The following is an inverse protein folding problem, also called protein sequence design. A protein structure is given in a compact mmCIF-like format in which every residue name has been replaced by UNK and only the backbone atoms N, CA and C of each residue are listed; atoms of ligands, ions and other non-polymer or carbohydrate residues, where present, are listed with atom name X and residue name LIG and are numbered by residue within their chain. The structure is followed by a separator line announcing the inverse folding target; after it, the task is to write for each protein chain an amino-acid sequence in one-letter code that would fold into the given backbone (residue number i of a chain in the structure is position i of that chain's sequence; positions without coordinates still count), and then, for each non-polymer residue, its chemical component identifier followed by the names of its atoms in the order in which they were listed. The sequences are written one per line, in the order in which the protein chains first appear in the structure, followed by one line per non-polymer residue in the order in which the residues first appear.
data_IF_503848147574
#
_entry.id   IF_503848147574
#
_cell.length_a   1.000
_cell.length_b   1.000
_cell.length_c   1.000
_cell.angle_alpha   90.00
_cell.angle_beta   90.00
_cell.angle_gamma   90.00
#
_symmetry.space_group_name_H-M   'P 1'
#
loop_
_entity.id
_entity.type
_entity.pdbx_description
1 polymer ?
#
# COMPACT_ATOMS: atom_id res chain seq x y z
N UNK A 1 -36.16 5.23 -14.51
CA UNK A 1 -34.74 5.08 -13.63
C UNK A 1 -34.58 6.38 -12.83
N UNK A 2 -34.77 6.39 -11.75
CA UNK A 2 -34.83 7.74 -10.99
C UNK A 2 -33.98 6.98 -9.84
N UNK A 3 -32.78 7.51 -9.86
CA UNK A 3 -31.07 6.94 -8.94
C UNK A 3 -31.52 7.95 -7.41
N UNK A 4 -32.76 8.20 -7.13
CA UNK A 4 -33.20 9.45 -6.41
C UNK A 4 -33.04 9.09 -4.39
N UNK A 5 -33.32 7.58 -4.04
CA UNK A 5 -33.43 7.28 -2.90
C UNK A 5 -32.39 7.22 -2.55
N UNK A 6 -31.11 6.67 -3.05
CA UNK A 6 -30.17 5.86 -2.34
C UNK A 6 -29.32 7.01 -1.56
N UNK A 7 -29.67 8.18 -2.29
CA UNK A 7 -29.18 9.81 -0.96
C UNK A 7 -29.90 9.87 -0.38
N UNK A 8 -31.19 10.03 -0.27
CA UNK A 8 -32.24 10.51 0.51
C UNK A 8 -31.63 9.68 2.45
N UNK A 9 -31.97 8.64 2.00
CA UNK A 9 -31.87 7.74 3.68
C UNK A 9 -30.28 7.89 3.95
N UNK A 10 -29.34 7.93 3.71
CA UNK A 10 -27.96 8.93 4.88
C UNK A 10 -28.30 10.19 5.38
N UNK A 11 -29.61 10.88 5.79
CA UNK A 11 -30.10 11.61 6.41
C UNK A 11 -31.04 11.31 7.61
N UNK A 12 -31.08 9.96 8.19
CA UNK A 12 -31.91 9.78 9.02
C UNK A 12 -30.90 8.89 10.30
N UNK A 13 -29.81 8.91 10.44
CA UNK A 13 -29.16 9.15 11.66
C UNK A 13 -29.73 10.35 12.59
N UNK A 14 -30.02 10.23 13.17
CA UNK A 14 -30.84 11.27 14.04
C UNK A 14 -29.58 11.83 15.05
N UNK A 15 -28.66 13.09 14.59
CA UNK A 15 -27.65 13.47 15.44
C UNK A 15 -28.79 14.44 16.35
N UNK A 16 -28.00 14.82 17.43
CA UNK A 16 -28.38 15.61 18.66
C UNK A 16 -29.12 16.88 18.20
N UNK A 17 -30.15 17.37 18.55
CA UNK A 17 -30.79 18.77 17.66
C UNK A 17 -29.53 19.69 17.95
N UNK A 18 -28.59 19.57 18.94
CA UNK A 18 -27.59 20.37 18.45
C UNK A 18 -26.64 20.99 17.28
N UNK A 19 -26.76 20.08 17.01
CA UNK A 19 -26.04 20.09 15.47
C UNK A 19 -26.28 20.49 14.09
N UNK A 20 -27.60 21.11 14.13
CA UNK A 20 -28.11 22.03 13.41
C UNK A 20 -27.69 23.49 13.00
N UNK A 21 -26.77 23.69 14.01
CA UNK A 21 -26.22 24.59 14.16
C UNK A 21 -25.10 25.31 14.09
N UNK A 22 -24.16 24.10 13.24
CA UNK A 22 -23.19 24.45 12.98
C UNK A 22 -22.97 25.32 11.52
N UNK A 23 -22.83 26.28 11.01
CA UNK A 23 -21.85 27.31 10.10
C UNK A 23 -21.85 27.11 8.65
N UNK A 24 -22.43 28.27 8.20
CA UNK A 24 -22.22 28.23 7.18
C UNK A 24 -20.43 28.87 6.57
N UNK A 25 -19.51 27.62 6.68
CA UNK A 25 -18.08 28.46 6.36
C UNK A 25 -17.46 26.97 6.22
N UNK A 26 -18.38 25.86 5.80
CA UNK A 26 -17.37 24.87 5.30
C UNK A 26 -16.45 24.72 4.08
N UNK A 27 -14.99 24.42 4.35
CA UNK A 27 -14.06 24.29 3.37
C UNK A 27 -14.57 23.77 1.84
N UNK A 28 -15.21 22.05 2.23
CA UNK A 28 -15.47 21.67 1.51
C UNK A 28 -17.18 21.31 1.63
N UNK A 29 -18.08 21.41 0.34
CA UNK A 29 -19.74 21.72 0.39
C UNK A 29 -19.80 20.38 0.65
N UNK A 30 -20.63 19.71 1.58
CA UNK A 30 -21.64 18.60 1.25
C UNK A 30 -21.80 17.99 -0.08
N UNK A 31 -22.13 18.51 -0.53
CA UNK A 31 -22.14 18.39 -2.29
C UNK A 31 -20.71 17.82 -3.23
N UNK A 32 -20.14 18.28 -2.58
CA UNK A 32 -18.65 18.43 -3.28
C UNK A 32 -18.29 16.47 -3.02
N UNK A 33 -18.25 16.73 -1.28
CA UNK A 33 -17.85 15.38 -0.33
C UNK A 33 -18.79 14.41 -0.95
N UNK A 34 -20.00 14.19 -0.85
CA UNK A 34 -20.80 12.94 -1.55
C UNK A 34 -20.12 13.00 -2.86
N UNK A 35 -20.72 13.57 -3.78
CA UNK A 35 -20.28 13.13 -4.95
C UNK A 35 -18.20 12.68 -4.67
N UNK A 36 -17.73 13.36 -4.43
CA UNK A 36 -16.64 12.58 -4.44
C UNK A 36 -16.47 11.27 -3.65
N UNK A 37 -17.33 10.87 -2.46
CA UNK A 37 -17.21 10.16 -1.82
C UNK A 37 -17.71 8.96 -2.31
N UNK A 38 -18.66 9.43 -3.95
CA UNK A 38 -19.50 8.27 -4.46
C UNK A 38 -18.26 7.93 -5.75
N UNK A 39 -17.80 8.94 -5.93
CA UNK A 39 -17.11 8.67 -7.32
C UNK A 39 -15.58 8.05 -7.31
N UNK A 40 -15.09 8.83 -6.40
CA UNK A 40 -13.69 8.61 -6.30
C UNK A 40 -13.60 7.35 -4.91
N UNK A 41 -14.02 7.75 -3.82
CA UNK A 41 -14.27 6.79 -2.36
C UNK A 41 -14.49 5.35 -2.71
N UNK A 42 -15.98 5.38 -3.60
CA UNK A 42 -16.02 4.23 -4.03
C UNK A 42 -15.98 3.60 -5.52
N UNK A 43 -16.20 4.48 -6.03
CA UNK A 43 -16.35 3.92 -7.75
C UNK A 43 -14.31 3.23 -8.41
N UNK A 44 -14.04 4.61 -7.81
CA UNK A 44 -12.10 4.63 -8.23
C UNK A 44 -11.74 3.28 -7.29
N UNK A 45 -12.05 3.29 -6.36
CA UNK A 45 -11.07 2.33 -5.14
C UNK A 45 -11.71 1.25 -5.62
N UNK A 46 -12.90 0.79 -5.84
CA UNK A 46 -13.46 -0.69 -6.07
C UNK A 46 -12.74 -0.91 -6.73
N UNK A 47 -12.56 -0.09 -8.15
CA UNK A 47 -11.90 -0.87 -9.30
C UNK A 47 -10.11 -0.77 -8.88
N UNK A 48 -9.62 -0.13 -8.55
CA UNK A 48 -8.59 -0.29 -8.55
C UNK A 48 -7.93 -1.17 -7.44
N UNK A 49 -9.28 -1.64 -6.41
CA UNK A 49 -8.83 -2.81 -5.68
C UNK A 49 -8.80 -4.12 -6.18
N UNK A 50 -10.05 -4.46 -7.18
CA UNK A 50 -10.35 -5.35 -8.09
C UNK A 50 -9.01 -5.55 -8.79
N UNK A 51 -8.74 -4.60 -9.59
CA UNK A 51 -7.79 -4.29 -10.17
C UNK A 51 -6.15 -5.26 -9.53
N UNK A 52 -5.70 -4.63 -7.98
CA UNK A 52 -5.24 -4.78 -7.35
C UNK A 52 -5.10 -6.88 -7.24
N UNK A 53 -6.51 -7.34 -7.09
CA UNK A 53 -6.45 -8.56 -6.86
C UNK A 53 -6.03 -9.31 -7.80
N UNK A 54 -6.49 -8.98 -8.91
CA UNK A 54 -6.07 -9.87 -10.37
C UNK A 54 -4.56 -9.60 -10.63
N UNK A 55 -4.20 -8.86 -10.09
CA UNK A 55 -2.39 -7.96 -10.56
C UNK A 55 -1.57 -8.70 -9.80
N UNK A 56 -1.53 -8.77 -8.37
CA UNK A 56 -0.89 -9.41 -7.55
C UNK A 56 -0.87 -10.87 -7.27
N UNK A 57 -2.33 -11.58 -7.67
CA UNK A 57 -2.56 -12.84 -8.31
C UNK A 57 -1.29 -13.42 -9.50
N UNK A 58 -1.06 -12.62 -10.60
CA UNK A 58 -0.63 -12.61 -11.38
C UNK A 58 0.80 -12.62 -11.15
N UNK A 59 1.26 -11.70 -10.24
CA UNK A 59 2.44 -11.67 -9.65
C UNK A 59 3.05 -12.64 -8.90
N UNK A 60 2.45 -13.04 -7.89
CA UNK A 60 2.30 -14.06 -6.66
C UNK A 60 2.65 -15.57 -7.63
N UNK A 61 1.94 -15.99 -8.68
CA UNK A 61 2.05 -16.87 -9.56
C UNK A 61 3.18 -16.86 -10.54
N UNK A 62 3.57 -15.76 -10.92
CA UNK A 62 4.79 -15.91 -11.78
C UNK A 62 6.17 -16.19 -10.89
N UNK A 63 6.00 -15.52 -9.49
CA UNK A 63 6.74 -15.79 -8.29
C UNK A 63 6.78 -17.15 -7.82
N UNK A 64 5.91 -18.01 -7.61
CA UNK A 64 5.67 -18.91 -7.28
C UNK A 64 6.57 -19.86 -8.60
N UNK A 65 6.19 -19.80 -9.81
CA UNK A 65 7.05 -20.66 -10.90
C UNK A 65 8.38 -20.27 -11.37
N UNK A 66 8.54 -19.32 -10.88
CA UNK A 66 10.32 -18.94 -10.65
C UNK A 66 10.83 -19.59 -9.51
N UNK A 67 10.37 -19.71 -8.23
CA UNK A 67 10.95 -20.68 -6.91
C UNK A 67 11.58 -19.29 -6.16
N UNK A 68 11.61 -19.66 -5.05
CA UNK A 68 12.39 -18.56 -3.82
C UNK A 68 14.23 -18.79 -3.83
N UNK A 69 14.35 -18.76 -5.09
CA UNK A 69 16.28 -19.10 -5.00
C UNK A 69 17.02 -17.80 -5.00
N UNK A 70 16.56 -17.01 -5.05
CA UNK A 70 17.04 -15.59 -4.28
C UNK A 70 16.05 -14.73 -3.60
N UNK A 71 16.72 -14.00 -2.94
CA UNK A 71 15.71 -13.17 -1.77
C UNK A 71 15.38 -12.24 -2.26
N UNK A 72 15.77 -11.72 -3.58
CA UNK A 72 14.44 -10.55 -4.00
C UNK A 72 12.86 -11.35 -4.18
N UNK A 73 13.19 -12.34 -5.06
CA UNK A 73 11.51 -13.24 -5.17
C UNK A 73 11.06 -13.17 -3.93
N UNK A 74 11.77 -13.52 -2.82
CA UNK A 74 11.14 -13.51 -1.52
C UNK A 74 10.55 -12.64 -1.36
N UNK A 75 11.26 -11.52 -0.62
CA UNK A 75 10.65 -10.13 -0.58
C UNK A 75 9.51 -9.77 -1.43
N UNK A 76 9.85 -9.60 -2.72
CA UNK A 76 9.02 -9.40 -4.01
C UNK A 76 7.31 -10.12 -4.09
N UNK A 77 7.48 -11.57 -3.60
CA UNK A 77 6.46 -12.52 -3.40
C UNK A 77 5.45 -11.65 -1.94
N UNK A 78 6.40 -11.48 -1.00
CA UNK A 78 6.10 -11.33 0.10
C UNK A 78 5.01 -9.84 0.38
N UNK A 79 5.36 -8.83 -0.55
CA UNK A 79 5.17 -7.59 -0.75
C UNK A 79 3.81 -7.92 -1.43
N UNK A 80 3.63 -8.98 -2.61
CA UNK A 80 2.58 -9.06 -3.27
C UNK A 80 1.44 -9.78 -2.44
N UNK A 81 1.73 -10.73 -1.52
CA UNK A 81 0.51 -11.08 -0.36
C UNK A 81 0.19 -10.13 0.51
N UNK A 82 0.88 -9.22 1.05
CA UNK A 82 0.25 -7.66 1.61
C UNK A 82 -0.92 -7.26 0.94
N UNK A 83 -0.49 -6.82 -0.28
CA UNK A 83 -0.98 -5.86 -1.15
C UNK A 83 -2.11 -6.49 -1.76
N UNK A 84 -2.16 -8.15 -2.01
CA UNK A 84 -3.38 -8.79 -2.24
C UNK A 84 -4.29 -9.10 -1.07
N UNK A 85 -3.99 -8.84 0.07
CA UNK A 85 -4.69 -8.99 1.44
C UNK A 85 -5.41 -7.66 1.04
N UNK A 86 -4.58 -6.32 1.70
CA UNK A 86 -5.08 -5.06 1.14
C UNK A 86 -6.57 -4.87 -0.31
N UNK A 87 -6.25 -5.42 -1.19
CA UNK A 87 -6.56 -5.35 -2.21
C UNK A 87 -7.87 -6.26 -1.90
N UNK A 88 -7.88 -7.33 -1.33
CA UNK A 88 -9.37 -8.44 -1.02
C UNK A 88 -10.37 -7.40 -0.07
N UNK A 89 -9.32 -7.24 0.58
CA UNK A 89 -10.72 -6.37 1.80
C UNK A 89 -11.09 -5.31 1.32
N UNK A 90 -10.45 -4.32 0.58
CA UNK A 90 -10.97 -3.22 -0.07
C UNK A 90 -11.86 -3.66 -0.98
N UNK A 91 -12.02 -4.60 -1.63
CA UNK A 91 -13.12 -5.30 -2.39
C UNK A 91 -14.39 -5.75 -2.05
N UNK A 92 -13.70 -6.42 -1.20
CA UNK A 92 -15.59 -7.00 0.22
C UNK A 92 -15.54 -6.04 0.76
N UNK A 93 -15.32 -4.78 1.37
CA UNK A 93 -15.84 -3.77 1.90
C UNK A 93 -16.73 -2.68 1.33
N UNK A 94 -16.59 -3.03 0.07
CA UNK A 94 -17.09 -2.01 -1.00
C UNK A 94 -18.62 -3.21 -1.23
N UNK A 95 -18.39 -4.31 -1.03
CA UNK A 95 -19.89 -5.26 -1.65
C UNK A 95 -21.55 -4.19 -1.00
N UNK A 96 -21.10 -3.51 -0.58
CA UNK A 96 -21.99 -2.63 0.26
C UNK A 96 -23.04 -2.07 -0.55
N UNK A 97 -22.53 -1.45 -1.66
CA UNK A 97 -23.87 -0.86 -2.71
C UNK A 97 -24.10 -2.34 -3.40
N UNK A 98 -23.47 -2.85 -4.49
CA UNK A 98 -24.09 -4.00 -4.89
C UNK A 98 -24.81 -4.72 -4.20
N UNK A 99 -24.72 -4.92 -3.25
CA UNK A 99 -26.14 -5.67 -2.00
C UNK A 99 -27.11 -4.68 -1.94
N UNK A 100 -26.49 -3.67 -1.85
CA UNK A 100 -27.80 -2.57 -1.38
C UNK A 100 -28.48 -1.98 -2.59
N UNK A 101 -28.32 -2.30 -3.98
CA UNK A 101 -29.17 -2.19 -5.16
C UNK A 101 -29.97 -3.83 -5.07
N UNK A 102 -29.62 -5.05 -4.59
CA UNK A 102 -30.66 -5.89 -4.68
C UNK A 102 -31.57 -5.83 -3.45
N UNK A 103 -30.99 -5.10 -2.22
CA UNK A 103 -31.67 -4.80 -1.38
C UNK A 103 -30.92 -4.21 -0.27
N UNK A 104 -31.72 -2.97 0.02
CA UNK A 104 -30.95 -1.96 1.18
C UNK A 104 -30.45 -2.08 2.59
N UNK A 105 -31.33 -3.23 2.95
CA UNK A 105 -31.16 -3.72 3.98
C UNK A 105 -29.99 -4.98 4.23
N UNK A 106 -29.81 -5.57 3.40
CA UNK A 106 -28.44 -6.15 3.08
C UNK A 106 -27.39 -5.25 3.22
N UNK A 107 -27.88 -4.11 2.06
CA UNK A 107 -26.28 -3.42 1.83
C UNK A 107 -26.00 -2.30 3.19
N UNK A 108 -26.75 -2.45 4.35
CA UNK A 108 -26.54 -1.64 4.87
C UNK A 108 -25.94 -2.11 5.91
N UNK A 109 -26.56 -3.47 6.45
CA UNK A 109 -26.06 -4.27 7.48
C UNK A 109 -24.80 -5.35 6.77
N UNK A 110 -24.12 -5.13 5.39
CA UNK A 110 -23.13 -5.59 5.27
C UNK A 110 -21.88 -4.02 5.83
N UNK A 111 -22.53 -3.06 5.15
CA UNK A 111 -21.35 -2.00 5.54
C UNK A 111 -20.92 -1.89 7.04
N UNK A 112 -21.93 -1.86 8.03
CA UNK A 112 -21.79 -1.48 9.76
C UNK A 112 -20.75 -3.37 10.00
N UNK A 113 -21.27 -4.38 9.55
CA UNK A 113 -21.00 -5.52 10.40
C UNK A 113 -19.86 -5.53 9.56
N UNK A 114 -18.98 -5.24 8.49
CA UNK A 114 -17.88 -5.53 7.87
C UNK A 114 -17.19 -4.25 8.22
N UNK A 115 -17.53 -3.34 8.01
CA UNK A 115 -16.97 -2.01 8.90
C UNK A 115 -15.55 -1.93 9.87
N UNK A 116 -16.07 -2.56 11.13
CA UNK A 116 -14.82 -2.97 12.46
C UNK A 116 -13.50 -3.40 11.66
N UNK A 117 -13.75 -4.14 10.78
CA UNK A 117 -12.80 -5.28 10.35
C UNK A 117 -12.01 -4.74 8.85
N UNK A 118 -12.85 -4.53 8.18
CA UNK A 118 -12.33 -4.39 6.97
C UNK A 118 -12.12 -2.89 6.54
N UNK A 119 -12.41 -2.10 7.04
CA UNK A 119 -12.04 -0.55 7.06
C UNK A 119 -10.17 -0.39 7.19
N UNK A 120 -9.67 -1.30 8.62
CA UNK A 120 -8.63 -0.91 9.06
C UNK A 120 -7.66 -2.33 8.22
N UNK A 121 -8.24 -2.91 8.14
CA UNK A 121 -7.12 -4.28 7.14
C UNK A 121 -6.57 -3.59 5.94
N UNK A 122 -7.32 -2.62 5.50
CA UNK A 122 -6.16 -2.52 4.09
C UNK A 122 -5.19 -1.49 4.59
N UNK A 123 -5.81 -1.04 5.47
CA UNK A 123 -4.81 0.17 6.28
C UNK A 123 -3.39 -0.95 7.16
N UNK A 124 -3.99 -1.39 7.71
CA UNK A 124 -2.47 -2.61 8.47
C UNK A 124 -1.76 -2.81 7.56
N UNK A 125 -2.65 -3.91 6.24
CA UNK A 125 -1.49 -4.37 5.43
C UNK A 125 -0.83 -4.01 4.91
N UNK A 126 -1.34 -2.05 4.43
CA UNK A 126 -0.23 -1.16 3.70
C UNK A 126 1.01 -0.85 4.53
N UNK A 127 0.85 -0.94 5.55
CA UNK A 127 1.79 -0.67 6.83
C UNK A 127 2.84 -1.53 6.64
N UNK A 128 1.96 -2.98 6.92
CA UNK A 128 3.36 -4.27 6.42
C UNK A 128 3.85 -3.93 5.32
N UNK A 129 3.24 -3.28 4.03
CA UNK A 129 3.84 -3.77 2.82
C UNK A 129 4.75 -2.43 2.65
N UNK A 130 4.84 -1.48 3.42
CA UNK A 130 5.95 -0.68 3.35
C UNK A 130 6.83 -0.49 4.56
N UNK A 131 6.80 -1.91 5.73
CA UNK A 131 8.13 -2.12 6.36
C UNK A 131 8.46 -3.09 5.81
N UNK A 132 8.12 -3.94 4.46
CA UNK A 132 8.73 -4.72 3.56
C UNK A 132 9.10 -4.37 2.30
N UNK A 133 8.79 -3.13 1.85
CA UNK A 133 9.87 -2.00 0.98
C UNK A 133 10.78 -1.50 1.50
N UNK A 134 10.66 -1.18 2.88
CA UNK A 134 11.55 -0.91 3.73
C UNK A 134 13.38 -1.57 3.96
N UNK A 135 12.34 -3.02 4.38
CA UNK A 135 13.53 -4.16 3.93
C UNK A 135 14.39 -3.84 2.77
N UNK A 136 13.42 -3.90 1.45
CA UNK A 136 14.25 -4.32 0.19
C UNK A 136 14.98 -3.00 -0.03
N UNK A 137 14.62 -1.96 0.62
CA UNK A 137 15.89 -0.69 0.23
C UNK A 137 17.10 -0.63 0.93
N UNK A 138 17.06 -1.00 2.46
CA UNK A 138 18.12 -1.87 3.26
C UNK A 138 18.88 -2.96 2.39
N UNK A 139 18.27 -4.06 2.11
CA UNK A 139 18.98 -5.26 0.88
C UNK A 139 19.45 -4.59 0.13
N UNK A 140 18.90 -3.92 -0.96
CA UNK A 140 19.53 -3.31 -1.65
C UNK A 140 20.50 -2.00 -2.01
N UNK A 141 20.26 -1.53 -0.35
CA UNK A 141 21.55 -0.53 -0.18
C UNK A 141 22.98 -1.48 -0.13
N UNK A 142 22.73 -2.43 0.84
CA UNK A 142 23.67 -3.14 1.30
C UNK A 142 24.67 -3.66 0.01
N UNK A 143 23.15 -3.97 -0.73
CA UNK A 143 23.57 -5.07 -2.09
C UNK A 143 24.77 -4.05 -3.12
N UNK A 144 24.39 -2.96 -2.85
CA UNK A 144 25.27 -1.65 -3.16
C UNK A 144 26.68 -1.67 -2.92
N UNK A 145 26.41 -1.15 -2.00
CA UNK A 145 27.63 -0.50 -1.25
C UNK A 145 28.77 -1.62 -0.34
N UNK A 146 28.17 -2.96 -0.57
CA UNK A 146 29.32 -3.79 0.28
C UNK A 146 28.99 -5.46 -0.68
N UNK A 147 29.07 -5.36 -1.99
CA UNK A 147 28.36 -6.41 -2.94
C UNK A 147 29.25 -7.90 -2.20
N UNK A 148 30.71 -7.93 -1.77
CA UNK A 148 31.12 -9.05 -1.57
C UNK A 148 30.87 -10.00 -0.18
N UNK A 149 30.24 -8.90 0.63
CA UNK A 149 29.61 -9.88 2.20
C UNK A 149 28.18 -9.76 1.92
N UNK A 150 27.33 -9.06 1.61
CA UNK A 150 26.49 -9.42 1.43
C UNK A 150 25.43 -10.74 0.53
N UNK A 151 26.20 -10.98 -0.48
CA UNK A 151 26.01 -12.51 -1.19
C UNK A 151 25.91 -13.85 -0.38
N UNK A 152 26.94 -13.30 0.57
CA UNK A 152 26.95 -14.58 1.89
C UNK A 152 26.19 -14.40 3.31
N UNK A 153 25.89 -12.75 3.45
CA UNK A 153 25.04 -13.18 4.40
C UNK A 153 23.38 -12.68 3.93
N UNK A 154 23.08 -12.46 3.34
CA UNK A 154 21.28 -12.36 2.84
C UNK A 154 21.05 -13.56 1.93
N UNK A 155 20.60 -14.73 2.75
CA UNK A 155 20.24 -15.74 2.20
C UNK A 155 18.17 -15.83 1.98
N UNK A 156 18.09 -16.68 1.08
CA UNK A 156 16.37 -16.57 0.49
C UNK A 156 15.52 -16.86 1.74
N UNK A 157 16.27 -17.84 2.66
CA UNK A 157 15.61 -18.54 4.01
C UNK A 157 15.47 -17.19 5.42
N UNK A 158 16.82 -16.71 5.50
CA UNK A 158 16.84 -15.81 6.27
C UNK A 158 16.07 -14.45 5.84
N UNK A 159 15.97 -14.14 4.59
CA UNK A 159 14.93 -13.15 4.12
C UNK A 159 13.53 -13.51 4.74
N UNK A 160 13.00 -14.75 4.04
CA UNK A 160 11.38 -15.26 4.56
C UNK A 160 10.97 -15.24 5.44
N UNK A 161 12.53 -15.31 6.52
CA UNK A 161 12.28 -15.36 8.30
C UNK A 161 12.14 -13.40 8.50
N UNK A 162 12.93 -13.09 8.09
CA UNK A 162 12.66 -11.70 8.06
C UNK A 162 11.29 -10.98 7.37
N UNK A 163 10.64 -11.48 6.52
CA UNK A 163 9.63 -10.66 5.95
C UNK A 163 8.57 -11.18 6.70
N UNK A 164 8.42 -12.17 7.26
CA UNK A 164 7.64 -13.07 8.12
C UNK A 164 7.18 -12.76 9.52
N UNK A 165 8.22 -12.26 10.17
CA UNK A 165 8.51 -11.84 11.44
C UNK A 165 8.27 -10.40 11.81
N UNK A 166 8.41 -9.76 10.56
CA UNK A 166 8.62 -7.84 10.03
C UNK A 166 6.96 -7.68 10.29
N UNK A 167 6.15 -8.79 9.45
CA UNK A 167 4.71 -9.00 8.91
C UNK A 167 4.17 -8.99 10.30
N UNK A 168 4.35 -9.74 11.26
CA UNK A 168 3.52 -10.42 12.42
C UNK A 168 4.02 -9.30 13.73
N UNK A 169 5.16 -8.51 13.27
CA UNK A 169 4.94 -7.68 14.53
C UNK A 169 4.40 -6.49 13.96
N UNK A 170 4.53 -5.89 12.85
CA UNK A 170 3.70 -4.60 12.52
C UNK A 170 2.29 -4.94 12.44
N UNK A 171 1.97 -6.04 11.64
CA UNK A 171 0.12 -6.17 11.78
C UNK A 171 -0.41 -6.41 13.19
N UNK A 172 0.47 -7.42 13.96
CA UNK A 172 0.11 -7.71 15.67
C UNK A 172 -0.08 -6.51 16.08
N UNK A 173 0.93 -5.72 16.36
CA UNK A 173 1.06 -4.10 16.90
C UNK A 173 -0.32 -3.21 16.78
N UNK A 174 -1.11 -3.30 15.51
CA UNK A 174 -1.78 -2.67 15.14
C UNK A 174 -3.57 -3.76 15.60
N UNK A 175 -3.41 -5.07 15.54
CA UNK A 175 -4.25 -5.74 16.01
C UNK A 175 -5.59 -5.45 17.28
N UNK A 176 -5.15 -4.94 18.34
CA UNK A 176 -5.96 -4.37 19.49
C UNK A 176 -7.16 -3.74 18.59
N UNK A 177 -7.10 -2.54 17.32
CA UNK A 177 -7.96 -2.01 16.84
C UNK A 177 -9.18 -2.72 16.70
N UNK A 178 -9.06 -3.74 16.12
CA UNK A 178 -10.39 -4.99 15.87
C UNK A 178 -11.04 -5.05 16.90
N UNK A 179 -10.58 -4.91 18.16
CA UNK A 179 -11.59 -5.04 19.44
C UNK A 179 -12.16 -4.06 20.13
N UNK A 180 -11.63 -2.72 19.50
CA UNK A 180 -12.45 -1.52 19.87
C UNK A 180 -13.86 -0.98 19.91
N UNK A 181 -14.45 -2.13 18.91
CA UNK A 181 -15.81 -1.84 18.07
C UNK A 181 -16.90 -3.32 18.57
N UNK A 182 -17.88 -2.83 18.57
CA UNK A 182 -18.92 -3.80 18.64
C UNK A 182 -19.91 -3.85 17.69
N UNK A 183 -20.60 -5.18 17.35
CA UNK A 183 -21.77 -4.49 16.14
C UNK A 183 -23.15 -4.97 16.85
N UNK A 184 -23.84 -4.20 17.11
CA UNK A 184 -25.33 -4.16 17.26
C UNK A 184 -26.35 -4.27 16.21
N UNK A 185 -27.57 -5.24 16.48
CA UNK A 185 -28.63 -4.92 15.56
C UNK A 185 -29.78 -4.27 16.45
N UNK A 186 -29.90 -2.67 15.96
CA UNK A 186 -30.94 -2.26 16.48
C UNK A 186 -32.16 -2.39 15.04
N UNK A 187 -33.55 -2.75 15.68
CA UNK A 187 -34.74 -2.48 14.93
C UNK A 187 -35.13 -1.24 14.32
N UNK A 188 -34.95 -1.35 13.24
CA UNK A 188 -35.55 0.00 12.73
C UNK A 188 -36.73 0.22 11.93
N UNK A 189 -37.91 1.08 12.58
CA UNK A 189 -39.31 0.89 12.21
C UNK A 189 -39.21 1.55 10.67
N UNK A 190 -38.10 2.35 10.12
CA UNK A 190 -38.86 2.61 8.29
C UNK A 190 -38.57 1.45 7.75
N UNK A 191 -37.20 0.88 7.94
CA UNK A 191 -37.72 -1.02 6.47
C UNK A 191 -38.27 -2.08 7.22
N UNK A 192 -38.74 -2.00 8.32
CA UNK A 192 -39.18 -2.99 8.92
C UNK A 192 -38.49 -3.89 9.45
N UNK A 193 -36.94 -3.70 9.89
CA UNK A 193 -35.85 -4.94 10.18
C UNK A 193 -34.87 -4.46 10.81
N UNK A 194 -34.53 -5.46 11.52
CA UNK A 194 -32.92 -5.21 12.43
C UNK A 194 -31.62 -4.74 11.53
N UNK A 195 -31.55 -3.27 11.83
CA UNK A 195 -30.16 -3.19 11.09
C UNK A 195 -28.95 -3.01 12.11
N UNK A 196 -27.50 -3.61 11.38
CA UNK A 196 -26.15 -3.32 12.05
C UNK A 196 -25.94 -1.83 12.32
N UNK A 197 -25.40 -1.77 13.55
CA UNK A 197 -24.66 -0.37 13.79
C UNK A 197 -23.80 -0.80 14.63
N UNK A 198 -22.53 0.62 15.00
CA UNK A 198 -21.10 -0.13 15.62
C UNK A 198 -21.04 1.15 16.72
N UNK A 199 -20.96 0.28 17.78
CA UNK A 199 -20.69 0.96 18.66
C UNK A 199 -19.14 0.55 19.57
N UNK A 200 -18.70 1.40 20.40
CA UNK A 200 -17.52 1.03 20.76
C UNK A 200 -17.61 -0.05 22.17
N UNK A 201 -16.87 -0.61 21.74
CA UNK A 201 -16.97 -2.33 22.52
C UNK A 201 -16.06 -1.85 24.07
N UNK A 202 -16.70 -2.83 25.33
CA UNK A 202 -16.58 -2.87 26.39
C UNK A 202 -14.59 -2.16 26.68
N UNK A 203 -13.82 -2.58 25.80
CA UNK A 203 -12.64 -2.94 26.29
C UNK A 203 -11.98 -1.56 25.81
N UNK A 204 -12.99 -0.74 25.18
CA UNK A 204 -12.12 0.72 24.92
C UNK A 204 -12.36 1.95 25.88
N UNK A 205 -13.69 1.40 26.99
CA UNK A 205 -13.55 2.26 28.01
C UNK A 205 -12.79 1.69 29.15
N UNK A 206 -12.40 0.24 29.40
CA UNK A 206 -11.68 -0.34 30.02
C UNK A 206 -10.66 0.12 30.39
N UNK A 207 -10.09 0.61 29.41
CA UNK A 207 -8.56 1.14 29.55
C UNK A 207 -8.05 2.58 29.21
N UNK A 208 -8.97 3.60 29.57
CA UNK A 208 -8.75 4.67 29.04
C UNK A 208 -8.10 5.39 27.78
N UNK A 209 -8.78 4.45 26.80
CA UNK A 209 -8.39 4.76 25.38
C UNK A 209 -6.87 4.74 25.32
N UNK A 210 -6.57 3.81 25.87
CA UNK A 210 -4.59 3.31 25.58
C UNK A 210 -4.84 2.73 24.33
N UNK A 211 -5.66 2.48 23.75
CA UNK A 211 -5.57 1.72 22.12
C UNK A 211 -5.70 2.51 20.94
N UNK A 212 -6.49 2.93 21.47
CA UNK A 212 -6.61 4.26 20.39
C UNK A 212 -5.68 5.69 20.56
N UNK A 213 -4.76 6.15 21.52
CA UNK A 213 -3.32 6.06 21.79
C UNK A 213 -2.49 5.53 21.52
N UNK A 214 -2.29 4.34 21.28
CA UNK A 214 -1.35 3.34 20.83
C UNK A 214 -1.35 3.70 18.97
N UNK A 215 -2.58 3.42 18.99
CA UNK A 215 -2.97 3.25 17.40
C UNK A 215 -2.22 4.24 16.69
N UNK A 216 -3.04 5.94 17.44
CA UNK A 216 -2.19 7.05 16.48
C UNK A 216 -0.70 6.99 16.60
N UNK A 217 -0.26 6.86 17.62
CA UNK A 217 0.78 6.70 17.78
C UNK A 217 2.05 5.70 16.67
N UNK A 218 1.38 4.78 16.21
CA UNK A 218 2.36 3.63 15.73
C UNK A 218 1.75 4.52 14.41
N UNK A 219 0.76 4.77 14.25
CA UNK A 219 0.23 5.38 12.70
C UNK A 219 0.99 6.69 12.22
N UNK A 220 1.76 7.23 13.47
CA UNK A 220 2.83 8.33 13.10
C UNK A 220 4.13 7.74 13.13
N UNK A 221 5.01 6.81 14.04
CA UNK A 221 6.02 6.75 13.89
C UNK A 221 6.43 5.58 12.83
N UNK A 222 5.50 3.92 13.14
CA UNK A 222 6.46 3.36 11.98
C UNK A 222 6.41 3.81 10.57
N UNK A 223 5.32 5.15 9.93
CA UNK A 223 5.45 5.93 8.60
C UNK A 223 6.42 6.77 9.01
N UNK A 224 6.68 7.43 9.76
CA UNK A 224 7.95 8.13 10.09
C UNK A 224 9.49 7.90 9.31
N UNK A 225 9.10 6.75 10.65
CA UNK A 225 10.76 5.53 10.34
C UNK A 225 11.13 4.92 9.20
N UNK A 226 9.78 4.44 8.84
CA UNK A 226 10.48 3.84 7.34
C UNK A 226 10.14 4.88 5.99
N UNK A 227 9.64 5.47 6.32
CA UNK A 227 10.12 7.05 5.25
C UNK A 227 11.65 7.27 5.14
N UNK A 228 11.89 7.73 6.48
CA UNK A 228 13.35 8.36 6.37
C UNK A 228 14.50 7.25 6.12
N UNK A 229 14.31 6.16 6.32
CA UNK A 229 15.09 4.71 6.27
C UNK A 229 15.17 4.50 4.56
N UNK A 230 13.84 4.53 3.81
CA UNK A 230 13.88 4.54 2.31
C UNK A 230 14.31 5.96 1.48
N UNK A 231 13.93 6.96 2.48
CA UNK A 231 15.05 7.77 1.81
C UNK A 231 16.15 7.99 1.79
N UNK A 232 16.75 7.67 2.63
CA UNK A 232 18.65 7.88 3.27
C UNK A 232 18.98 6.27 2.13
N UNK A 233 18.51 5.50 2.11
CA UNK A 233 18.88 4.42 1.36
C UNK A 233 18.99 4.65 -0.18
N UNK A 234 17.71 4.70 -0.62
CA UNK A 234 17.64 5.57 -2.05
C UNK A 234 18.66 6.40 -2.28
N UNK A 235 18.94 7.28 -1.13
CA UNK A 235 20.07 8.50 -1.26
C UNK A 235 21.26 7.78 -1.99
N UNK A 236 21.95 6.32 -0.96
CA UNK A 236 23.04 6.08 -1.03
C UNK A 236 23.49 5.21 -2.23
N UNK A 237 21.93 4.22 -2.78
CA UNK A 237 21.63 3.97 -3.92
C UNK A 237 22.06 5.01 -4.96
N UNK A 238 21.68 5.85 -4.93
CA UNK A 238 21.61 7.07 -6.11
C UNK A 238 22.69 7.35 -6.47
N UNK A 239 23.49 7.43 -5.36
CA UNK A 239 25.18 8.07 -5.17
C UNK A 239 25.90 6.99 -5.60
N UNK A 240 25.57 5.78 -4.97
CA UNK A 240 26.86 4.91 -5.50
C UNK A 240 26.49 4.54 -7.42
N UNK A 241 25.29 4.32 -7.75
CA UNK A 241 24.70 3.80 -9.16
C UNK A 241 25.45 5.07 -10.03
N UNK A 242 25.21 6.08 -10.20
CA UNK A 242 26.40 7.34 -10.19
C UNK A 242 27.94 7.21 -10.39
N UNK A 243 28.72 6.81 -9.25
CA UNK A 243 29.90 6.83 -9.29
C UNK A 243 30.12 5.36 -9.76
N UNK A 244 29.39 4.41 -9.61
CA UNK A 244 29.90 3.53 -10.47
C UNK A 244 29.56 3.89 -11.99
N UNK A 245 28.87 4.48 -12.84
CA UNK A 245 28.50 5.19 -13.56
C UNK A 245 29.73 5.81 -14.44
N UNK A 246 30.04 6.68 -13.73
CA UNK A 246 31.39 7.92 -13.67
C UNK A 246 32.85 6.42 -14.15
N UNK A 247 32.77 5.72 -12.99
CA UNK A 247 33.82 5.02 -13.22
C UNK A 247 34.10 3.80 -14.60
N UNK A 248 33.16 3.67 -15.18
CA UNK A 248 32.77 2.85 -16.51
C UNK A 248 33.00 3.79 -17.83
N UNK A 249 32.53 4.90 -17.72
CA UNK A 249 32.82 5.88 -18.52
C UNK A 249 34.32 6.10 -18.45
N UNK A 250 35.13 6.75 -17.27
CA UNK A 250 36.39 6.79 -17.23
C UNK A 250 37.51 5.39 -18.07
N UNK A 251 37.11 3.64 -17.50
CA UNK A 251 37.46 2.90 -18.03
C UNK A 251 37.23 2.39 -19.36
N UNK A 252 36.51 3.19 -20.04
CA UNK A 252 36.64 3.14 -21.60
C UNK A 252 36.85 4.15 -22.19
N UNK A 253 36.94 5.13 -21.77
CA UNK A 253 37.97 6.65 -22.12
C UNK A 253 39.18 6.32 -22.13
N UNK A 254 40.02 5.37 -21.42
CA UNK A 254 41.39 4.57 -21.32
C UNK A 254 41.33 3.84 -21.61
N UNK A 255 41.18 3.58 -22.78
CA UNK A 255 41.58 2.66 -24.23
C UNK A 255 42.72 2.75 -25.04
N UNK A 256 43.60 3.33 -24.40
CA UNK A 256 44.96 4.23 -25.57
C UNK A 256 46.31 3.86 -24.97
N UNK A 257 46.96 2.50 -25.13
CA UNK A 257 48.03 1.95 -25.10
C UNK A 257 48.21 1.64 -23.73
N UNK A 258 48.27 0.26 -23.27
CA UNK A 258 50.11 -0.03 -23.44
C UNK A 258 49.96 -2.02 -22.85
N UNK A 259 50.41 -2.89 -23.68
CA UNK A 259 50.60 -4.31 -23.43
C UNK A 259 51.42 -4.19 -22.48
N UNK A 260 51.32 -4.61 -21.24
CA UNK A 260 52.40 -5.22 -19.99
C UNK A 260 51.78 -5.91 -19.35
N UNK A 261 52.12 -6.83 -19.33
CA UNK A 261 52.21 -8.57 -18.15
C UNK A 261 52.75 -8.07 -17.53
N UNK A 262 51.88 -8.65 -16.06
CA UNK A 262 51.78 -8.53 -14.55
C UNK A 262 50.61 -8.86 -14.05
N UNK A 263 49.66 -9.76 -13.22
CA UNK A 263 48.87 -10.41 -13.15
C UNK A 263 48.59 -9.87 -11.63
N UNK A 264 47.63 -8.89 -11.38
CA UNK A 264 47.14 -8.40 -10.37
C UNK A 264 45.92 -8.14 -10.84
N UNK A 265 44.63 -8.63 -10.41
CA UNK A 265 43.47 -8.81 -10.87
C UNK A 265 43.00 -7.55 -9.54
N UNK A 266 42.74 -6.47 -10.89
CA UNK A 266 42.32 -5.41 -10.34
C UNK A 266 40.80 -5.56 -10.05
N UNK A 267 40.30 -6.20 -8.90
CA UNK A 267 39.11 -6.70 -8.50
C UNK A 267 38.67 -5.13 -8.13
N UNK A 268 37.85 -4.45 -8.98
CA UNK A 268 37.02 -3.30 -9.26
C UNK A 268 36.02 -4.04 -9.21
N UNK A 269 35.62 -3.87 -7.41
CA UNK A 269 34.23 -3.90 -7.20
C UNK A 269 32.57 -3.30 -8.10
N UNK A 270 32.64 -3.75 -9.28
CA UNK A 270 31.97 -2.79 -9.90
C UNK A 270 30.73 -3.86 -10.20
N UNK A 271 29.61 -3.09 -9.79
CA UNK A 271 28.17 -3.82 -9.92
C UNK A 271 27.64 -4.55 -11.28
N UNK A 272 27.91 -5.45 -11.54
CA UNK A 272 27.13 -6.23 -12.95
C UNK A 272 26.07 -5.43 -13.46
N UNK A 273 26.56 -5.19 -14.80
CA UNK A 273 24.27 -4.28 -15.64
C UNK A 273 23.42 -5.23 -15.05
N UNK A 274 23.39 -6.53 -15.31
CA UNK A 274 22.16 -7.19 -14.61
C UNK A 274 21.75 -6.68 -13.16
N UNK A 275 22.67 -6.52 -12.08
CA UNK A 275 22.61 -6.23 -10.86
C UNK A 275 22.13 -4.84 -10.98
N UNK A 276 22.49 -3.89 -11.60
CA UNK A 276 22.21 -2.46 -11.97
C UNK A 276 20.93 -2.35 -12.13
N UNK A 277 20.21 -3.09 -13.25
CA UNK A 277 19.29 -3.29 -14.19
C UNK A 277 18.14 -3.57 -12.65
N UNK A 278 18.16 -5.11 -12.19
CA UNK A 278 17.31 -5.10 -10.81
C UNK A 278 17.16 -3.97 -9.64
N UNK A 279 18.58 -3.28 -9.41
CA UNK A 279 18.32 -2.33 -8.31
C UNK A 279 17.78 -0.95 -9.05
N UNK A 280 17.55 -0.72 -9.77
CA UNK A 280 17.18 0.47 -10.94
C UNK A 280 15.52 0.05 -10.76
N UNK A 281 14.88 -1.06 -11.11
CA UNK A 281 13.58 -1.69 -10.89
C UNK A 281 13.48 -1.66 -9.61
N UNK A 282 13.36 -2.11 -8.18
CA UNK A 282 13.65 -1.71 -7.10
C UNK A 282 13.31 -0.38 -6.34
N UNK A 283 14.23 0.87 -7.13
CA UNK A 283 14.08 1.73 -6.55
C UNK A 283 13.11 2.69 -6.99
N UNK A 284 12.53 2.32 -8.34
CA UNK A 284 11.05 2.86 -8.54
C UNK A 284 10.21 2.09 -7.91
N UNK A 285 10.41 1.03 -7.86
CA UNK A 285 9.19 0.74 -6.43
C UNK A 285 9.11 1.31 -5.41
N UNK A 286 10.03 1.31 -5.10
CA UNK A 286 10.45 2.41 -3.34
C UNK A 286 10.18 3.91 -3.58
N UNK A 287 10.48 3.97 -5.09
CA UNK A 287 9.89 5.52 -5.13
C UNK A 287 8.17 5.88 -5.27
N UNK A 288 7.75 4.88 -5.87
CA UNK A 288 6.00 4.61 -6.14
C UNK A 288 5.68 4.77 -4.32
N UNK A 289 6.56 3.71 -3.20
CA UNK A 289 6.05 3.36 -1.98
C UNK A 289 6.13 5.03 -1.40
N UNK A 290 7.02 5.91 -1.79
CA UNK A 290 7.13 7.03 -1.18
C UNK A 290 6.26 7.90 -1.45
N UNK A 291 6.14 7.88 -2.96
CA UNK A 291 5.16 9.19 -3.30
C UNK A 291 3.35 8.90 -2.81
N UNK A 292 3.33 7.25 -2.99
CA UNK A 292 1.91 7.28 -2.12
C UNK A 292 1.93 7.40 -0.47
N UNK A 293 3.05 7.51 -0.33
CA UNK A 293 3.29 6.94 1.91
C UNK A 293 3.11 9.29 1.70
N UNK A 294 3.58 9.81 1.06
CA UNK A 294 3.75 10.97 1.47
C UNK A 294 2.61 12.09 2.12
N UNK A 295 2.08 11.66 0.99
CA UNK A 295 -0.04 12.12 1.29
C UNK A 295 -0.38 11.89 2.82
N UNK A 296 -0.22 10.81 2.86
CA UNK A 296 -0.62 10.16 4.48
C UNK A 296 0.52 10.85 5.37
N UNK A 297 1.50 10.92 5.37
CA UNK A 297 2.44 11.80 6.39
C UNK A 297 1.74 13.25 6.60
N UNK A 298 1.58 14.05 5.56
CA UNK A 298 1.32 15.06 5.65
C UNK A 298 -0.17 15.19 6.26
N UNK A 299 -1.24 14.51 5.93
CA UNK A 299 -2.38 14.29 6.49
C UNK A 299 -2.38 13.91 8.25
N UNK A 300 -1.33 13.56 8.51
CA UNK A 300 -1.10 13.36 9.96
C UNK A 300 -0.65 14.40 10.73
N UNK A 301 0.24 14.99 10.07
CA UNK A 301 1.51 16.21 10.70
C UNK A 301 0.17 17.23 10.43
N UNK A 302 -1.10 17.44 9.48
CA UNK A 302 -2.23 18.14 9.25
C UNK A 302 -3.22 18.03 10.68
N UNK A 303 -3.50 16.95 11.07
CA UNK A 303 -4.19 16.32 12.26
C UNK A 303 -3.17 16.14 13.76
N UNK A 304 -1.81 16.85 13.51
CA UNK A 304 -1.42 16.86 14.80
C UNK A 304 -1.37 18.48 15.32
N UNK A 305 -1.28 19.27 14.02
CA UNK A 305 -1.41 20.52 14.11
C UNK A 305 -2.90 21.29 14.15
N UNK A 306 -3.49 20.79 13.67
CA UNK A 306 -4.85 21.17 13.86
C UNK A 306 -5.28 20.26 14.47
N UNK A 307 -6.13 20.26 15.75
CA UNK A 307 -6.82 19.05 16.02
C UNK A 307 -8.20 19.40 15.82
N UNK A 308 -8.82 20.10 15.00
CA UNK A 308 -10.02 20.12 14.40
C UNK A 308 -9.85 19.85 12.78
N UNK A 309 -9.03 19.23 12.55
CA UNK A 309 -8.64 18.49 11.39
C UNK A 309 -8.64 17.05 11.78
N UNK A 310 -10.20 16.44 12.16
CA UNK A 310 -10.81 15.37 12.64
C UNK A 310 -11.96 15.00 12.17
N UNK A 311 -12.41 13.61 12.25
CA UNK A 311 -13.86 13.00 11.54
C UNK A 311 -14.48 13.90 12.80
N UNK A 312 -15.72 13.99 12.34
CA UNK A 312 -17.01 14.48 13.43
C UNK A 312 -16.49 16.04 14.02
N UNK A 313 -15.37 16.78 13.27
CA UNK A 313 -14.95 17.99 13.65
C UNK A 313 -15.30 18.69 12.99
N UNK A 314 -14.57 20.57 12.75
CA UNK A 314 -14.43 21.54 11.98
C UNK A 314 -14.68 20.87 10.24
N UNK A 315 -13.32 20.61 10.31
CA UNK A 315 -12.65 20.11 8.90
C UNK A 315 -13.05 18.24 8.64
N UNK A 316 -14.13 18.45 8.77
CA UNK A 316 -14.62 16.61 8.68
C UNK A 316 -14.80 16.36 7.73
N UNK A 317 -15.31 17.03 6.17
CA UNK A 317 -15.52 16.95 4.89
C UNK A 317 -14.15 17.10 4.30
N UNK A 318 -13.02 17.92 4.31
CA UNK A 318 -11.94 17.99 3.69
C UNK A 318 -11.22 16.82 4.32
N UNK A 319 -11.16 16.47 5.75
CA UNK A 319 -10.11 14.91 5.98
C UNK A 319 -10.72 14.01 5.58
N UNK A 320 -11.77 13.67 4.96
CA UNK A 320 -13.02 12.69 4.40
C UNK A 320 -12.43 12.78 2.51
N UNK A 321 -12.57 13.87 2.13
CA UNK A 321 -11.63 13.92 0.80
C UNK A 321 -10.20 13.45 0.99
N UNK A 322 -9.13 14.22 1.70
CA UNK A 322 -7.97 13.59 1.90
C UNK A 322 -7.93 12.12 2.11
N UNK A 323 -8.78 11.85 3.14
CA UNK A 323 -8.58 10.38 3.08
C UNK A 323 -9.14 9.65 2.04
N UNK A 324 -10.12 9.72 1.18
CA UNK A 324 -10.16 8.77 0.35
C UNK A 324 -9.32 9.08 -1.21
N UNK A 325 -8.91 10.29 -1.20
CA UNK A 325 -7.58 10.78 -2.08
C UNK A 325 -6.61 9.58 -1.66
N UNK A 326 -5.88 9.47 -0.16
CA UNK A 326 -5.39 8.55 0.46
C UNK A 326 -5.14 7.01 -0.04
N UNK A 327 -6.62 6.73 0.16
CA UNK A 327 -6.75 5.33 -0.41
C UNK A 327 -7.16 5.23 -1.71
N UNK A 328 -7.20 6.08 -2.85
CA UNK A 328 -6.99 6.09 -4.29
C UNK A 328 -5.46 5.44 -4.68
N UNK A 329 -4.60 6.56 -3.99
CA UNK A 329 -3.05 6.09 -4.25
C UNK A 329 -2.68 5.07 -2.85
N UNK A 330 -2.73 4.95 -2.15
CA UNK A 330 -2.75 3.40 -1.41
C UNK A 330 -2.94 2.17 -3.02
N UNK A 331 -4.27 2.22 -3.57
CA UNK A 331 -4.31 0.66 -4.41
C UNK A 331 -3.92 1.16 -5.61
N UNK A 332 -3.71 2.36 -6.12
CA UNK A 332 -2.87 2.02 -7.15
C UNK A 332 -1.08 1.79 -6.82
N UNK A 333 -0.56 2.06 -5.95
CA UNK A 333 0.76 1.51 -5.42
C UNK A 333 0.25 0.01 -5.40
N UNK A 334 -0.82 -0.71 -4.41
CA UNK A 334 -1.12 -2.10 -4.63
C UNK A 334 -1.28 -2.66 -5.65
N UNK A 335 -1.89 -2.03 -7.19
CA UNK A 335 -1.84 -2.75 -8.09
C UNK A 335 -0.49 -2.90 -9.25
N UNK A 336 0.33 -1.66 -8.92
CA UNK A 336 1.14 -1.45 -9.82
C UNK A 336 2.14 -2.02 -9.91
N UNK A 337 2.68 -2.75 -8.92
CA UNK A 337 3.67 -3.54 -8.97
C UNK A 337 4.01 -4.87 -9.88
N UNK A 338 2.44 -5.21 -10.51
CA UNK A 338 2.73 -6.13 -12.00
C UNK A 338 3.23 -5.18 -13.09
N UNK A 339 2.79 -4.24 -13.19
CA UNK A 339 3.11 -3.17 -14.68
C UNK A 339 4.47 -2.88 -14.39
N UNK A 340 5.35 -2.71 -13.06
CA UNK A 340 6.63 -1.92 -13.10
C UNK A 340 7.42 -3.47 -13.51
N UNK A 341 6.75 -4.75 -12.99
CA UNK A 341 7.61 -6.08 -13.36
C UNK A 341 7.73 -6.37 -14.71
N UNK A 342 6.74 -6.14 -15.10
CA UNK A 342 6.54 -6.33 -16.77
C UNK A 342 7.49 -5.61 -17.53
N UNK A 343 7.29 -4.12 -17.37
CA UNK A 343 8.21 -3.38 -18.06
C UNK A 343 9.96 -3.27 -17.88
N UNK A 344 10.03 -3.22 -16.26
CA UNK A 344 11.51 -3.38 -16.28
C UNK A 344 12.53 -5.08 -15.84
N UNK A 345 11.40 -5.79 -15.39
CA UNK A 345 12.22 -7.32 -14.82
C UNK A 345 11.95 -8.03 -16.41
N UNK A 346 13.25 -8.22 -16.92
CA UNK A 346 13.25 -9.48 -17.92
C UNK A 346 12.99 -11.07 -17.54
N UNK A 347 13.45 -11.19 -16.03
CA UNK A 347 12.94 -12.17 -15.86
C UNK A 347 11.40 -12.44 -15.71
N UNK A 348 10.75 -11.94 -14.68
CA UNK A 348 9.15 -11.69 -14.38
C UNK A 348 8.68 -11.73 -16.14
N UNK A 349 9.02 -11.60 -17.52
CA UNK A 349 8.43 -11.22 -18.25
C UNK A 349 8.39 -12.37 -18.82
N UNK A 350 9.53 -12.70 -18.81
CA UNK A 350 9.62 -14.45 -19.34
C UNK A 350 9.28 -15.55 -18.78
N UNK A 351 8.43 -15.35 -17.65
CA UNK A 351 8.13 -16.64 -17.29
C UNK A 351 6.62 -16.18 -16.91
N UNK A 352 6.54 -15.38 -16.97
CA UNK A 352 4.93 -14.52 -17.26
C UNK A 352 4.13 -15.04 -18.92
N UNK A 353 5.16 -14.86 -19.81
CA UNK A 353 5.01 -15.50 -21.70
C UNK A 353 4.66 -16.98 -21.23
N UNK A 354 5.77 -17.48 -20.48
CA UNK A 354 5.82 -18.81 -20.39
C UNK A 354 4.27 -19.48 -19.78
N UNK A 355 3.93 -19.09 -18.63
CA UNK A 355 3.04 -19.09 -18.24
C UNK A 355 1.67 -19.33 -18.50
N UNK A 356 1.77 -17.80 -19.55
CA UNK A 356 0.34 -17.74 -20.73
C UNK A 356 0.66 -17.20 -22.05
N UNK A 357 1.23 -18.33 -22.41
CA UNK A 357 1.43 -17.87 -24.09
C UNK A 357 0.59 -16.73 -24.59
N UNK A 358 -0.55 -17.13 -24.69
CA UNK A 358 -1.78 -16.37 -25.24
C UNK A 358 -1.20 -14.48 -25.24
N UNK A 359 -0.42 -14.57 -24.05
CA UNK A 359 -0.44 -12.70 -23.71
C UNK A 359 0.99 -12.37 -24.50
N UNK A 360 1.38 -13.24 -24.96
CA UNK A 360 2.80 -12.70 -25.76
C UNK A 360 2.80 -11.85 -26.84
N UNK A 361 3.44 -10.34 -27.30
CA UNK A 361 3.45 -9.82 -28.01
C UNK A 361 3.59 -10.70 -29.66
N UNK A 362 2.83 -10.57 -30.36
CA UNK A 362 3.23 -11.20 -31.42
C UNK A 362 4.21 -10.41 -32.45
N UNK A 363 5.80 -11.30 -32.45
CA UNK A 363 6.48 -10.36 -33.19
C UNK A 363 6.16 -9.81 -34.40
N UNK A 364 5.84 -8.53 -35.12
CA UNK A 364 6.06 -7.49 -35.68
C UNK A 364 7.01 -8.45 -36.80
N UNK A 365 7.01 -9.41 -37.48
CA UNK A 365 7.84 -9.52 -37.84
C UNK A 365 8.78 -7.85 -38.64
N UNK A 366 9.91 -8.45 -38.62
CA UNK A 366 11.00 -7.59 -39.18
C UNK A 366 10.48 -8.12 -41.02
N UNK A 367 10.56 -6.65 -41.77
CA UNK A 367 9.94 -6.57 -43.16
C UNK A 367 11.40 -7.65 -43.55
#
# INVERSE_FOLDING_TARGET
MNVTPIYAELRTVEFPQEFEAAWDGRIVSDRIYLAFGLFVGYWAVFFLSSLGVVTNSLVMIVFLRQGFRDSVNVSLFSIAVWDQVKCLAGVIFRLDKPIGLVNPVWGINWKWTSWPYLIYLPIFSGYVSYALATYVSIERCLSVSIPFKVKSLITPQLTASFMIVLSLLVFGSFSPVFFIYTVEYNYSPIYNASLASVTLAKLYYAHDEIISKLYKFLGIFYPSVFCTVMVTTSAIIVFHLRKSAENFDKDAGSKSSTTAVGGFTRTSSNMTPREAKVTKMLLVIIFIYLMDFFPRLCKYVASLIEPEFFAYRKYHNLMLVMSNTVWVLDFINASGNFFIFMGMSTNFRKTFYLIFPRCQPKEKGKP
#
